data_IF_848224474407
#
_entry.id   IF_848224474407
#
_cell.length_a   1.000
_cell.length_b   1.000
_cell.length_c   1.000
_cell.angle_alpha   90.00
_cell.angle_beta   90.00
_cell.angle_gamma   90.00
#
_symmetry.space_group_name_H-M   'P 1'
#
loop_
_entity.id
_entity.type
_entity.pdbx_description
1 polymer ?
#
# COMPACT_ATOMS: atom_id res chain seq x y z
N UNK A 1 -1.02 6.17 -21.81
CA UNK A 1 0.19 6.97 -20.69
C UNK A 1 -1.38 7.62 -19.75
N UNK A 2 -1.41 7.45 -18.83
CA UNK A 2 -2.59 8.08 -17.95
C UNK A 2 -2.36 9.34 -17.04
N UNK A 3 -2.62 10.55 -17.33
CA UNK A 3 -2.31 11.51 -16.62
C UNK A 3 -2.61 11.62 -15.10
N UNK A 4 -1.85 11.84 -14.47
CA UNK A 4 -1.26 11.47 -13.04
C UNK A 4 -2.12 12.67 -12.49
N UNK A 5 -1.99 13.48 -12.74
CA UNK A 5 -3.03 14.87 -12.33
C UNK A 5 -3.46 16.07 -12.96
N UNK A 6 -4.59 16.58 -13.43
CA UNK A 6 -5.11 17.48 -14.05
C UNK A 6 -5.36 18.67 -13.13
N UNK A 7 -4.98 19.93 -13.39
CA UNK A 7 -5.17 21.11 -12.66
C UNK A 7 -5.10 22.38 -13.64
N UNK A 8 -5.45 23.31 -13.07
CA UNK A 8 -5.09 24.64 -13.39
C UNK A 8 -4.02 25.56 -12.46
N UNK A 9 -3.48 26.54 -13.63
CA UNK A 9 -2.40 27.00 -12.85
C UNK A 9 -2.24 28.77 -13.00
N UNK A 10 -2.95 29.58 -12.62
CA UNK A 10 -3.40 31.23 -12.62
C UNK A 10 -2.35 31.56 -12.29
N UNK A 11 -1.88 32.90 -13.22
CA UNK A 11 -1.22 33.89 -12.75
C UNK A 11 -1.66 35.37 -13.46
N UNK A 12 -1.94 36.13 -12.29
CA UNK A 12 -2.65 37.37 -12.41
C UNK A 12 -3.83 37.00 -13.13
N UNK A 13 -4.38 37.20 -14.34
CA UNK A 13 -6.12 37.24 -14.69
C UNK A 13 -6.21 36.02 -16.05
N UNK A 14 -4.60 35.45 -15.92
CA UNK A 14 -5.05 34.35 -17.18
C UNK A 14 -5.03 32.78 -16.30
N UNK A 15 -5.66 31.82 -16.51
CA UNK A 15 -5.92 30.73 -16.18
C UNK A 15 -5.44 29.46 -16.85
N UNK A 16 -4.15 29.00 -17.09
CA UNK A 16 -4.10 27.94 -18.37
C UNK A 16 -4.28 26.58 -17.55
N UNK A 17 -4.78 25.66 -18.22
CA UNK A 17 -5.34 24.17 -17.96
C UNK A 17 -4.04 23.45 -18.07
N UNK A 18 -3.04 22.51 -17.64
CA UNK A 18 -2.06 21.89 -17.36
C UNK A 18 -2.58 20.51 -16.93
N UNK A 19 -2.24 19.52 -17.77
CA UNK A 19 -1.69 18.30 -17.52
C UNK A 19 -0.57 17.20 -17.10
N UNK A 20 -0.66 17.00 -16.26
CA UNK A 20 0.68 16.14 -15.71
C UNK A 20 1.13 15.05 -15.83
N UNK A 21 1.51 14.51 -17.14
CA UNK A 21 1.83 13.22 -17.49
C UNK A 21 3.21 12.63 -16.50
N UNK A 22 3.14 11.42 -16.00
CA UNK A 22 3.62 10.24 -15.21
C UNK A 22 4.93 10.39 -16.61
N UNK A 23 6.49 10.74 -16.04
CA UNK A 23 7.31 10.27 -17.30
C UNK A 23 7.91 9.06 -17.16
N UNK A 24 7.84 8.44 -16.04
CA UNK A 24 7.94 7.31 -15.45
C UNK A 24 6.85 6.53 -15.10
N UNK A 25 6.76 5.19 -15.45
CA UNK A 25 5.73 4.20 -15.14
C UNK A 25 6.05 3.57 -14.32
N UNK A 26 6.14 3.36 -12.68
CA UNK A 26 6.75 2.55 -11.70
C UNK A 26 5.75 0.98 -12.08
N UNK A 27 6.59 0.35 -12.42
CA UNK A 27 6.06 -1.33 -12.91
C UNK A 27 6.61 -1.78 -11.88
N UNK A 28 5.73 -1.38 -10.71
CA UNK A 28 5.65 -3.12 -9.35
C UNK A 28 5.13 -3.95 -9.49
N UNK A 29 6.66 -4.47 -10.38
CA UNK A 29 6.07 -6.00 -10.32
C UNK A 29 5.59 -6.69 -8.78
N UNK A 30 4.78 -7.07 -8.74
CA UNK A 30 4.33 -7.41 -7.53
C UNK A 30 4.49 -9.27 -8.03
N UNK A 31 5.91 -9.41 -7.09
CA UNK A 31 5.62 -11.02 -6.84
C UNK A 31 5.31 -11.82 -5.79
N UNK A 32 4.43 -12.47 -6.09
CA UNK A 32 3.25 -13.41 -5.71
C UNK A 32 4.83 -14.91 -4.80
N UNK A 33 4.97 -14.76 -3.76
CA UNK A 33 5.61 -15.44 -3.10
C UNK A 33 4.90 -17.15 -3.27
N UNK A 34 5.54 -17.88 -3.59
CA UNK A 34 5.60 -18.99 -4.10
C UNK A 34 6.03 -20.65 -3.48
N UNK A 35 5.56 -20.99 -3.07
CA UNK A 35 6.42 -22.66 -2.39
C UNK A 35 7.09 -22.72 -3.94
N UNK A 36 7.78 -23.40 -3.61
CA UNK A 36 9.54 -23.65 -4.57
C UNK A 36 9.05 -25.06 -5.15
N UNK A 37 8.61 -25.96 -3.82
CA UNK A 37 8.12 -27.42 -4.73
C UNK A 37 7.23 -28.09 -4.68
N UNK A 38 6.22 -26.97 -4.06
CA UNK A 38 4.77 -27.50 -4.50
C UNK A 38 3.85 -26.55 -5.24
N UNK A 39 4.73 -25.38 -6.17
CA UNK A 39 4.15 -24.47 -6.92
C UNK A 39 3.12 -23.33 -6.08
N UNK A 40 3.07 -23.67 -5.23
CA UNK A 40 1.55 -23.10 -4.77
C UNK A 40 1.37 -21.25 -4.15
N UNK A 41 0.10 -20.64 -4.13
CA UNK A 41 0.53 -19.79 -3.26
C UNK A 41 1.00 -19.63 -1.85
N UNK A 42 2.03 -18.89 -0.84
CA UNK A 42 2.00 -18.77 0.12
C UNK A 42 1.29 -18.48 0.59
N UNK A 43 0.20 -18.82 2.18
CA UNK A 43 -0.69 -18.17 3.17
C UNK A 43 -0.09 -18.42 4.21
N UNK A 44 -0.12 -16.90 4.41
CA UNK A 44 0.11 -16.29 5.88
C UNK A 44 -0.74 -17.03 6.90
N UNK A 45 -0.70 -17.72 7.64
CA UNK A 45 -1.52 -17.55 9.08
C UNK A 45 -0.62 -16.89 10.07
N UNK A 46 -1.47 -16.55 11.08
CA UNK A 46 -1.50 -15.73 12.41
C UNK A 46 -1.31 -16.63 14.01
N UNK A 47 -0.16 -16.83 14.39
CA UNK A 47 0.01 -17.73 15.44
C UNK A 47 0.15 -16.75 16.83
N UNK A 48 -0.70 -17.51 17.99
CA UNK A 48 -0.61 -16.91 19.22
C UNK A 48 0.38 -18.30 19.95
N UNK A 49 1.26 -17.67 20.62
CA UNK A 49 2.31 -18.72 21.55
C UNK A 49 1.80 -18.94 22.80
N UNK A 50 0.47 -17.99 23.82
CA UNK A 50 0.04 -18.26 24.45
C UNK A 50 -1.06 -19.00 24.01
N UNK A 51 -2.37 -19.42 23.56
CA UNK A 51 -3.02 -19.90 23.02
C UNK A 51 -2.64 -21.44 22.48
N UNK A 52 -1.40 -21.43 21.70
CA UNK A 52 -1.10 -22.73 20.85
C UNK A 52 -1.76 -22.67 19.40
N UNK A 53 -2.66 -22.11 19.31
CA UNK A 53 -3.80 -21.97 18.44
C UNK A 53 -3.47 -20.40 17.10
N UNK A 54 -3.62 -20.75 16.05
CA UNK A 54 -4.27 -19.58 15.10
C UNK A 54 -5.38 -19.13 15.28
N UNK A 55 -4.69 -18.15 15.11
CA UNK A 55 -5.62 -16.43 15.60
C UNK A 55 -6.61 -15.72 14.25
N UNK A 56 -7.71 -15.74 14.27
CA UNK A 56 -8.10 -15.18 12.74
C UNK A 56 -7.79 -14.28 12.93
N UNK A 57 -7.86 -13.25 11.95
CA UNK A 57 -7.89 -11.40 11.47
C UNK A 57 -8.69 -10.92 12.50
N UNK A 58 -9.85 -11.57 12.74
CA UNK A 58 -10.92 -10.72 13.85
C UNK A 58 -10.63 -11.03 15.13
N UNK A 59 -10.00 -11.93 15.97
CA UNK A 59 -9.66 -11.75 17.23
C UNK A 59 -8.19 -11.06 17.43
N UNK A 60 -7.80 -10.37 16.34
CA UNK A 60 -6.60 -9.33 16.43
C UNK A 60 -6.28 -8.31 16.77
N UNK A 61 -6.70 -7.40 17.93
CA UNK A 61 -7.01 -6.44 18.06
C UNK A 61 -5.60 -5.32 17.61
N UNK A 62 -5.54 -4.34 17.45
CA UNK A 62 -4.26 -3.58 17.20
C UNK A 62 -4.33 -3.00 18.71
N UNK A 63 -3.13 -3.42 19.02
CA UNK A 63 -3.18 -2.56 20.50
C UNK A 63 -2.69 -0.77 20.11
N UNK A 64 -3.84 0.11 20.21
CA UNK A 64 -2.91 1.63 20.38
C UNK A 64 -1.91 2.27 21.31
N UNK A 65 -0.81 1.72 20.82
CA UNK A 65 0.38 2.12 21.49
C UNK A 65 0.28 3.48 21.35
N UNK A 66 0.72 4.83 22.20
CA UNK A 66 -0.04 5.64 22.09
C UNK A 66 0.60 6.52 21.17
N UNK A 67 0.06 7.51 20.72
CA UNK A 67 0.55 8.51 19.68
C UNK A 67 1.48 9.52 20.16
N UNK A 68 2.87 9.75 19.97
CA UNK A 68 3.66 10.52 20.41
C UNK A 68 4.21 11.00 19.17
N UNK A 69 4.00 11.66 18.03
CA UNK A 69 4.02 12.84 17.86
C UNK A 69 5.49 13.46 17.93
N UNK A 70 6.33 13.94 17.19
CA UNK A 70 7.56 14.72 16.85
C UNK A 70 8.51 14.92 18.38
N UNK A 71 9.87 14.36 17.95
CA UNK A 71 10.99 15.09 17.76
C UNK A 71 11.61 14.81 16.72
#
# INVERSE_FOLDING_TARGET
>A
MQAIWKGSISFGLVNIPVKVCGAVNANQVSFNQIHEPCKSRIKYRKYCPHCEKEVPAEEIIKGSGRTTQGY
#
